data_IF_768510344179
#
_entry.id   IF_768510344179
#
_cell.length_a   1.000
_cell.length_b   1.000
_cell.length_c   1.000
_cell.angle_alpha   90.00
_cell.angle_beta   90.00
_cell.angle_gamma   90.00
#
_symmetry.space_group_name_H-M   'P 1'
#
loop_
_entity.id
_entity.type
_entity.pdbx_description
1 polymer ?
#
# COMPACT_ATOMS: atom_id res chain seq x y z
N UNK A 1 -9.02 14.06 7.43
CA UNK A 1 -8.98 13.54 6.04
C UNK A 1 -8.01 12.09 6.06
N UNK A 2 -8.34 11.84 4.68
CA UNK A 2 -7.71 10.09 5.02
C UNK A 2 -6.43 10.70 3.70
N UNK A 3 -5.43 9.93 3.85
CA UNK A 3 -4.25 9.71 2.32
C UNK A 3 -4.59 9.22 1.56
N UNK A 4 -4.12 9.65 0.24
CA UNK A 4 -4.40 8.89 -1.11
C UNK A 4 -6.03 8.65 -1.66
N UNK A 5 -6.66 7.87 -0.92
CA UNK A 5 -7.68 7.78 -1.23
C UNK A 5 -9.47 8.00 -0.29
N UNK A 6 -10.09 8.43 -0.52
CA UNK A 6 -11.36 8.61 0.12
C UNK A 6 -12.92 8.64 -0.91
N UNK A 7 -14.01 9.00 0.44
CA UNK A 7 -15.08 8.66 -0.47
C UNK A 7 -15.53 9.31 -1.99
N UNK A 8 -14.44 10.24 -2.13
CA UNK A 8 -14.68 11.17 -3.08
C UNK A 8 -13.47 10.40 -4.22
N UNK A 9 -12.99 9.29 -4.15
CA UNK A 9 -11.69 9.09 -5.31
C UNK A 9 -12.70 8.46 -6.26
N UNK A 10 -12.58 8.92 -7.26
CA UNK A 10 -12.99 8.24 -8.71
C UNK A 10 -12.34 6.83 -9.53
N UNK A 11 -12.64 5.77 -8.76
CA UNK A 11 -11.06 4.77 -8.92
C UNK A 11 -12.03 3.40 -10.62
N UNK A 12 -11.18 3.24 -11.14
CA UNK A 12 -10.95 2.97 -12.20
C UNK A 12 -10.43 1.21 -12.06
N UNK A 13 -10.85 0.13 -12.90
CA UNK A 13 -9.52 -1.10 -12.85
C UNK A 13 -9.25 -1.35 -14.08
N UNK A 14 -8.10 -1.57 -13.89
CA UNK A 14 -7.00 -2.15 -15.29
C UNK A 14 -7.02 -3.34 -15.34
N UNK A 15 -7.55 -4.09 -16.40
CA UNK A 15 -7.76 -5.51 -15.94
C UNK A 15 -9.17 -5.83 -15.28
N UNK A 16 -9.91 -5.01 -15.90
CA UNK A 16 -11.57 -4.95 -14.87
C UNK A 16 -12.62 -6.33 -14.92
N UNK A 17 -12.23 -6.77 -16.57
CA UNK A 17 -12.89 -8.13 -16.91
C UNK A 17 -12.23 -9.21 -16.44
N UNK A 18 -11.27 -9.44 -16.23
CA UNK A 18 -10.41 -10.55 -15.73
C UNK A 18 -10.79 -11.44 -14.73
N UNK A 19 -10.59 -12.32 -14.14
CA UNK A 19 -11.31 -13.08 -13.10
C UNK A 19 -10.98 -11.97 -11.65
N UNK A 20 -9.69 -11.76 -11.11
CA UNK A 20 -9.83 -11.01 -9.81
C UNK A 20 -9.88 -9.64 -10.22
N UNK A 21 -9.51 -9.59 -11.08
CA UNK A 21 -10.26 -7.99 -11.50
C UNK A 21 -12.02 -7.42 -11.14
N UNK A 22 -13.15 -8.13 -11.74
CA UNK A 22 -14.12 -9.26 -11.64
C UNK A 22 -14.04 -9.43 -9.78
N UNK A 23 -13.46 -9.86 -9.01
CA UNK A 23 -13.85 -10.44 -7.91
C UNK A 23 -13.75 -9.38 -7.24
N UNK A 24 -12.42 -8.62 -7.28
CA UNK A 24 -11.72 -7.80 -6.67
C UNK A 24 -13.00 -6.32 -6.52
N UNK A 25 -13.31 -6.18 -8.24
CA UNK A 25 -14.06 -5.02 -8.27
C UNK A 25 -15.56 -4.67 -7.28
N UNK A 26 -16.07 -6.12 -7.50
CA UNK A 26 -17.13 -6.27 -6.93
C UNK A 26 -17.64 -6.09 -5.15
N UNK A 27 -16.27 -6.85 -4.96
CA UNK A 27 -15.96 -6.62 -3.30
C UNK A 27 -15.88 -5.09 -2.57
N UNK A 28 -15.40 -4.60 -3.91
CA UNK A 28 -14.61 -2.90 -3.77
C UNK A 28 -16.16 -1.78 -3.89
N UNK A 29 -16.94 -2.66 -4.42
CA UNK A 29 -18.12 -1.80 -4.93
C UNK A 29 -19.15 -1.91 -3.67
N UNK A 30 -19.14 -3.29 -3.22
CA UNK A 30 -19.85 -3.71 -1.74
C UNK A 30 -19.84 -2.90 -0.93
N UNK A 31 -18.50 -2.66 -0.52
CA UNK A 31 -17.86 -1.83 0.57
C UNK A 31 -17.89 -0.24 0.86
N UNK A 32 -18.65 -0.03 -0.69
CA UNK A 32 -19.10 1.42 -1.10
C UNK A 32 -17.70 2.46 -1.33
N UNK A 33 -16.84 1.60 -2.58
CA UNK A 33 -15.82 2.09 -3.24
C UNK A 33 -16.90 3.14 -4.38
N UNK A 34 -16.22 4.31 -4.74
CA UNK A 34 -16.59 4.72 -5.78
C UNK A 34 -16.10 3.96 -7.41
N UNK A 35 -16.07 2.90 -7.77
CA UNK A 35 -15.84 2.25 -9.09
C UNK A 35 -16.71 2.97 -9.89
N UNK A 36 -15.80 3.75 -10.73
CA UNK A 36 -16.32 4.57 -12.07
C UNK A 36 -16.48 3.65 -13.34
N UNK A 37 -15.30 2.74 -13.74
CA UNK A 37 -15.54 1.77 -14.52
C UNK A 37 -13.94 0.78 -14.84
N UNK A 38 -13.79 0.60 -15.73
CA UNK A 38 -12.28 0.17 -16.03
C UNK A 38 -12.03 -0.58 -17.28
N UNK A 39 -10.60 -0.82 -17.51
CA UNK A 39 -10.16 -0.67 -18.54
C UNK A 39 -9.85 -2.46 -19.08
N UNK A 40 -10.12 -3.01 -20.08
CA UNK A 40 -9.78 -3.83 -20.51
C UNK A 40 -9.74 -3.59 -22.11
N UNK A 41 -8.54 -3.89 -23.10
CA UNK A 41 -8.17 -3.52 -24.40
C UNK A 41 -9.30 -4.28 -25.41
N UNK A 42 -9.67 -3.92 -25.95
CA UNK A 42 -11.16 -4.63 -26.51
C UNK A 42 -12.09 -4.90 -26.74
N UNK A 43 -12.34 -4.55 -25.28
CA UNK A 43 -13.10 -4.55 -24.74
C UNK A 43 -14.60 -3.08 -24.67
N UNK A 44 -13.48 -1.93 -24.71
CA UNK A 44 -14.34 -1.00 -24.58
C UNK A 44 -15.51 -1.10 -25.16
N UNK A 45 -16.42 -0.23 -24.90
CA UNK A 45 -17.93 0.55 -25.35
C UNK A 45 -19.15 -0.98 -24.51
N UNK A 46 -18.20 -1.98 -23.97
CA UNK A 46 -18.87 -3.18 -23.06
C UNK A 46 -19.69 -2.35 -21.80
N UNK A 47 -20.35 -3.07 -20.90
CA UNK A 47 -20.69 -3.22 -19.54
C UNK A 47 -19.95 -4.16 -18.74
N UNK A 48 -19.71 -3.91 -17.44
CA UNK A 48 -19.11 -5.20 -16.44
C UNK A 48 -19.54 -4.72 -15.20
N UNK A 49 -19.94 -5.25 -14.08
CA UNK A 49 -20.50 -4.81 -12.61
C UNK A 49 -21.20 -3.42 -13.30
N UNK A 50 -22.16 -3.54 -14.14
CA UNK A 50 -23.25 -2.44 -14.50
C UNK A 50 -22.28 -1.35 -14.18
N UNK A 51 -20.50 -1.35 -14.77
CA UNK A 51 -19.75 0.00 -14.81
C UNK A 51 -19.56 0.05 -16.28
N UNK A 52 -19.53 0.98 -16.86
CA UNK A 52 -18.44 1.32 -18.57
C UNK A 52 -17.18 0.53 -18.82
N UNK A 53 -16.92 -0.16 -19.40
CA UNK A 53 -15.48 -0.57 -20.04
C UNK A 53 -14.62 0.41 -21.25
N UNK A 54 -13.51 0.42 -20.90
CA UNK A 54 -13.12 1.42 -22.17
C UNK A 54 -11.71 0.13 -22.47
N UNK A 55 -11.04 1.08 -23.75
CA UNK A 55 -10.33 0.17 -24.26
C UNK A 55 -8.58 0.72 -23.60
N UNK A 56 -8.86 2.16 -23.27
CA UNK A 56 -7.64 3.17 -22.80
C UNK A 56 -7.79 3.50 -21.36
N UNK A 57 -7.10 3.69 -20.54
CA UNK A 57 -7.02 4.84 -19.95
C UNK A 57 -7.37 5.96 -19.43
N UNK A 58 -6.83 6.52 -20.50
CA UNK A 58 -7.40 7.93 -21.28
C UNK A 58 -8.35 8.28 -21.40
N UNK A 59 -9.45 7.31 -22.53
CA UNK A 59 -10.65 7.49 -22.24
C UNK A 59 -11.67 7.20 -21.14
N UNK A 60 -11.31 6.00 -20.11
CA UNK A 60 -11.88 6.19 -19.00
C UNK A 60 -11.61 7.65 -17.92
N UNK A 61 -10.68 8.43 -17.99
CA UNK A 61 -10.13 9.43 -17.49
C UNK A 61 -11.30 10.79 -18.13
N UNK A 62 -11.22 10.49 -19.21
CA UNK A 62 -12.01 11.89 -20.28
C UNK A 62 -13.41 11.56 -19.91
N UNK A 63 -14.02 10.18 -19.85
CA UNK A 63 -15.45 10.04 -20.36
C UNK A 63 -16.27 10.00 -18.56
N UNK A 64 -14.91 9.57 -17.43
CA UNK A 64 -15.78 9.37 -15.62
C UNK A 64 -14.71 10.04 -15.36
N UNK A 65 -13.49 10.94 -15.56
CA UNK A 65 -13.09 11.90 -14.37
C UNK A 65 -12.31 10.94 -13.67
N UNK A 66 -11.76 9.81 -13.92
CA UNK A 66 -11.23 9.09 -12.82
C UNK A 66 -10.05 9.38 -12.38
N UNK A 67 -9.79 9.71 -11.30
CA UNK A 67 -8.06 9.87 -10.40
C UNK A 67 -7.39 8.79 -9.98
N UNK A 68 -7.80 7.83 -9.83
CA UNK A 68 -7.71 6.77 -9.24
C UNK A 68 -7.74 5.31 -9.71
N UNK A 69 -6.54 4.35 -10.11
CA UNK A 69 -6.19 3.36 -10.73
C UNK A 69 -6.29 2.20 -9.45
N UNK A 70 -7.03 0.93 -9.86
CA UNK A 70 -5.95 -0.60 -9.46
C UNK A 70 -5.52 -1.56 -10.57
N UNK A 71 -4.43 -1.67 -10.29
CA UNK A 71 -4.03 -3.00 -11.35
C UNK A 71 -4.03 -4.26 -11.23
N UNK A 72 -5.04 -5.12 -11.96
CA UNK A 72 -4.99 -6.58 -11.94
C UNK A 72 -4.38 -7.00 -13.22
N UNK A 73 -3.60 -6.38 -13.90
CA UNK A 73 -2.92 -7.42 -15.16
C UNK A 73 -2.21 -8.11 -14.90
N UNK A 74 -1.51 -9.26 -15.70
CA UNK A 74 -1.16 -10.17 -15.36
C UNK A 74 0.83 -9.49 -15.32
N UNK A 75 2.08 -10.19 -14.96
CA UNK A 75 3.31 -9.23 -14.68
C UNK A 75 3.90 -8.72 -15.81
N UNK A 76 3.50 -9.77 -17.11
CA UNK A 76 3.76 -9.36 -18.35
C UNK A 76 3.67 -7.84 -19.03
N UNK A 77 2.37 -7.35 -17.90
CA UNK A 77 1.83 -6.00 -19.02
C UNK A 77 1.65 -4.89 -17.74
N UNK A 78 2.16 -5.24 -16.50
CA UNK A 78 2.13 -4.35 -15.34
C UNK A 78 2.56 -3.53 -15.55
N UNK A 79 3.90 -3.54 -16.35
CA UNK A 79 4.77 -1.71 -16.31
C UNK A 79 4.11 -0.94 -16.94
N UNK A 80 3.61 -1.84 -18.19
CA UNK A 80 3.02 -0.89 -18.96
C UNK A 80 1.65 -0.02 -18.66
N UNK A 81 0.76 -0.96 -18.16
CA UNK A 81 -0.81 -0.27 -17.60
C UNK A 81 -0.32 0.59 -16.46
N UNK A 82 1.11 0.50 -15.91
CA UNK A 82 1.54 1.79 -14.59
C UNK A 82 2.11 2.75 -15.10
N UNK A 83 2.20 2.61 -16.66
CA UNK A 83 2.84 4.00 -17.48
C UNK A 83 1.92 4.19 -18.08
N UNK A 84 0.94 4.21 -18.72
CA UNK A 84 -0.62 3.99 -18.93
C UNK A 84 -1.13 5.23 -18.29
N UNK A 85 -1.52 4.70 -17.32
CA UNK A 85 -2.29 5.31 -16.06
C UNK A 85 -1.43 6.28 -15.69
N UNK A 86 0.38 6.51 -15.40
CA UNK A 86 0.41 7.75 -15.02
C UNK A 86 0.49 8.67 -16.47
N UNK A 87 0.47 8.19 -17.45
CA UNK A 87 0.54 9.11 -18.73
C UNK A 87 -1.47 9.71 -19.22
N UNK A 88 -2.25 9.07 -18.72
CA UNK A 88 -3.46 9.35 -18.32
C UNK A 88 -3.94 10.46 -17.66
N UNK A 89 -2.85 11.18 -16.76
CA UNK A 89 -3.25 11.69 -15.41
C UNK A 89 -3.45 11.41 -14.20
N UNK A 90 -3.85 10.35 -13.78
CA UNK A 90 -4.43 9.48 -12.68
C UNK A 90 -3.37 10.01 -11.93
N UNK A 91 -3.65 10.09 -10.62
CA UNK A 91 -3.21 10.54 -8.99
C UNK A 91 -2.84 9.89 -8.34
N UNK A 92 -3.68 8.49 -8.18
CA UNK A 92 -2.68 7.35 -7.33
C UNK A 92 -3.06 5.85 -7.96
N UNK A 93 -2.57 5.60 -8.43
CA UNK A 93 -1.72 3.81 -8.79
C UNK A 93 -1.51 3.10 -8.61
N UNK A 94 -2.47 2.48 -7.78
CA UNK A 94 -2.12 1.12 -7.03
C UNK A 94 -2.38 -0.30 -7.95
N UNK A 95 -0.51 -0.87 -7.52
CA UNK A 95 -0.63 -2.02 -8.56
C UNK A 95 -0.52 -3.51 -7.27
N UNK A 96 -1.63 -4.43 -7.63
CA UNK A 96 -1.78 -5.26 -6.96
C UNK A 96 -0.69 -6.82 -7.05
N UNK A 97 -0.66 -6.68 -8.94
CA UNK A 97 0.15 -7.73 -9.49
C UNK A 97 1.61 -8.14 -8.71
N UNK A 98 2.00 -9.54 -8.37
CA UNK A 98 3.05 -9.78 -8.31
C UNK A 98 4.25 -10.07 -9.27
N UNK A 99 4.83 -10.19 -8.82
CA UNK A 99 5.80 -11.26 -10.13
C UNK A 99 6.28 -10.16 -11.29
N UNK A 100 6.27 -8.68 -10.84
CA UNK A 100 6.72 -8.02 -12.81
C UNK A 100 8.01 -8.28 -12.53
N UNK A 101 8.44 -8.66 -13.67
CA UNK A 101 10.28 -8.39 -13.82
C UNK A 101 10.70 -7.17 -13.57
N UNK A 102 11.93 -7.06 -12.77
CA UNK A 102 12.55 -6.08 -11.82
C UNK A 102 12.81 -5.25 -12.98
N UNK A 103 13.52 -5.76 -14.22
CA UNK A 103 13.61 -4.84 -15.39
C UNK A 103 12.51 -3.97 -16.12
N UNK A 104 11.31 -4.42 -15.94
CA UNK A 104 10.21 -3.77 -16.11
C UNK A 104 9.79 -2.72 -15.20
N UNK A 105 10.12 -3.01 -13.84
CA UNK A 105 9.51 -1.84 -12.82
C UNK A 105 10.94 -0.77 -13.37
N UNK A 106 12.22 -1.29 -13.22
CA UNK A 106 13.23 -0.17 -13.42
C UNK A 106 12.46 0.79 -14.30
N UNK A 107 11.89 0.29 -15.52
CA UNK A 107 11.08 0.87 -16.61
C UNK A 107 10.09 1.64 -16.16
N UNK A 108 9.11 1.15 -15.76
CA UNK A 108 7.92 2.09 -15.06
C UNK A 108 8.47 2.74 -14.03
N UNK A 109 9.29 2.75 -13.36
CA UNK A 109 9.53 3.73 -12.06
C UNK A 109 10.59 4.31 -12.97
N UNK A 110 11.44 5.01 -13.74
CA UNK A 110 12.00 5.54 -14.00
C UNK A 110 10.82 6.43 -14.85
N UNK A 111 9.67 5.90 -15.45
CA UNK A 111 9.53 6.87 -16.49
C UNK A 111 7.85 7.36 -15.36
N UNK A 112 7.66 7.00 -14.49
CA UNK A 112 6.85 8.12 -13.65
C UNK A 112 7.64 8.93 -12.60
N UNK A 113 8.20 8.83 -12.56
CA UNK A 113 10.02 9.70 -11.90
C UNK A 113 9.62 11.39 -12.67
N UNK A 114 8.97 12.27 -11.50
CA UNK A 114 8.39 13.65 -12.44
C UNK A 114 7.13 13.97 -13.06
N UNK A 115 6.45 12.68 -12.95
CA UNK A 115 4.72 12.64 -13.53
C UNK A 115 4.07 12.96 -11.54
N UNK A 116 3.21 13.99 -12.16
CA UNK A 116 2.03 14.49 -11.01
C UNK A 116 1.31 12.83 -10.29
N UNK A 117 1.78 11.91 -9.96
CA UNK A 117 0.77 10.73 -9.88
C UNK A 117 2.01 10.01 -8.17
N UNK A 118 0.87 8.83 -7.90
CA UNK A 118 1.60 8.34 -6.92
C UNK A 118 1.62 6.33 -7.11
N UNK A 119 2.47 6.21 -6.88
CA UNK A 119 2.63 4.63 -7.11
C UNK A 119 2.62 4.18 -6.00
N UNK A 120 1.56 2.82 -5.64
CA UNK A 120 1.75 2.14 -4.96
C UNK A 120 1.50 0.70 -4.85
N UNK A 121 2.70 -0.04 -4.39
CA UNK A 121 3.13 -1.54 -5.17
C UNK A 121 4.32 -1.26 -5.97
N UNK A 122 4.56 -2.61 -7.06
CA UNK A 122 3.70 -3.99 -6.82
C UNK A 122 3.62 -4.77 -5.74
N UNK A 123 2.99 -6.25 -6.01
CA UNK A 123 3.11 -7.03 -5.07
C UNK A 123 2.96 -6.51 -3.78
N UNK A 124 1.40 -6.00 -3.61
CA UNK A 124 0.86 -4.99 -2.60
C UNK A 124 -0.36 -5.74 -2.25
N UNK A 125 -1.42 -5.56 -0.68
CA UNK A 125 -2.83 -5.89 -1.15
C UNK A 125 -3.40 -4.59 -1.53
N UNK A 126 -2.80 -3.00 -1.67
CA UNK A 126 -3.59 -1.93 -2.04
C UNK A 126 -3.45 -1.05 -0.82
N UNK A 127 -4.67 0.37 -0.64
CA UNK A 127 -5.04 0.94 -0.09
C UNK A 127 -6.09 1.10 1.01
N UNK A 128 -6.32 1.10 1.90
CA UNK A 128 -7.40 1.49 2.83
C UNK A 128 -7.88 2.56 3.77
N UNK A 129 -9.15 3.50 3.03
CA UNK A 129 -8.95 4.50 4.23
C UNK A 129 -10.92 3.70 4.63
N UNK A 130 -11.04 3.21 6.15
CA UNK A 130 -12.06 2.27 6.25
C UNK A 130 -13.37 3.29 6.05
N UNK A 131 -14.72 2.80 5.86
CA UNK A 131 -16.08 3.30 5.43
C UNK A 131 -16.10 4.34 4.33
N UNK A 132 -14.61 4.58 3.94
CA UNK A 132 -14.84 5.47 2.40
C UNK A 132 -13.98 4.67 1.61
N UNK A 133 -13.15 4.30 1.64
CA UNK A 133 -12.44 3.48 0.35
C UNK A 133 -11.43 2.58 0.51
N UNK A 134 -12.26 1.14 0.04
CA UNK A 134 -11.41 -0.10 -0.36
C UNK A 134 -10.71 0.01 -1.49
N UNK A 135 -9.19 -0.15 -1.98
CA UNK A 135 -8.63 0.27 -3.27
C UNK A 135 -7.55 -0.96 -3.15
N UNK A 136 -8.34 -2.29 -2.73
CA UNK A 136 -7.47 -3.26 -2.82
C UNK A 136 -7.79 -4.97 -2.28
N UNK A 137 -7.25 -5.54 -2.14
CA UNK A 137 -7.50 -7.19 -1.83
C UNK A 137 -8.13 -7.43 -0.10
N UNK A 138 -6.94 -6.45 0.37
CA UNK A 138 -7.59 -6.83 1.96
C UNK A 138 -9.31 -7.01 2.14
N UNK A 139 -9.46 -7.49 3.57
CA UNK A 139 -10.61 -7.96 3.92
C UNK A 139 -11.48 -6.45 4.83
N UNK A 140 -12.29 -5.90 3.75
CA UNK A 140 -12.62 -4.43 4.39
C UNK A 140 -13.27 -5.10 5.78
N UNK A 141 -14.08 -5.95 6.46
CA UNK A 141 -14.64 -5.53 7.65
C UNK A 141 -13.74 -5.95 8.56
N UNK A 142 -12.69 -5.74 8.73
CA UNK A 142 -11.52 -6.00 9.53
C UNK A 142 -10.94 -4.72 10.02
N UNK A 143 -11.18 -3.37 8.96
CA UNK A 143 -10.73 -1.90 9.01
C UNK A 143 -12.03 -1.46 9.69
N UNK A 144 -11.48 -0.64 10.65
CA UNK A 144 -12.76 0.33 11.39
C UNK A 144 -12.30 1.41 11.25
N UNK A 145 -13.16 2.37 11.15
CA UNK A 145 -12.99 4.18 10.83
C UNK A 145 -12.33 4.17 12.49
N UNK A 146 -10.55 5.45 12.35
CA UNK A 146 -10.60 5.10 13.98
C UNK A 146 -9.01 7.02 12.98
N UNK A 147 -8.02 6.30 14.35
CA UNK A 147 -6.84 7.07 14.30
C UNK A 147 -5.98 7.18 14.40
N UNK A 148 -5.30 5.21 14.13
CA UNK A 148 -4.13 4.78 13.74
C UNK A 148 -3.81 4.84 12.26
N UNK A 149 -2.75 5.27 11.47
CA UNK A 149 -2.53 4.82 10.56
C UNK A 149 -1.20 3.61 10.14
N UNK A 150 -1.98 2.98 8.83
CA UNK A 150 -0.57 1.67 8.97
C UNK A 150 0.48 1.69 7.80
N UNK A 151 1.24 1.42 7.86
CA UNK A 151 2.24 1.29 6.30
C UNK A 151 2.69 -0.20 6.77
N UNK A 152 2.67 -1.30 5.38
CA UNK A 152 3.17 -2.24 5.66
C UNK A 152 3.66 -3.18 4.41
N UNK A 153 5.02 -3.88 4.49
CA UNK A 153 5.13 -4.60 3.14
C UNK A 153 4.41 -5.70 2.64
N UNK A 154 3.66 -6.53 3.86
CA UNK A 154 3.14 -7.08 4.00
C UNK A 154 1.71 -7.23 3.71
N UNK A 155 0.90 -8.39 3.27
CA UNK A 155 -0.32 -8.20 3.45
C UNK A 155 -1.14 -8.63 4.23
N UNK A 156 -1.33 -9.93 5.02
CA UNK A 156 -1.83 -10.63 5.87
C UNK A 156 -1.30 -10.01 7.59
N UNK A 157 -0.06 -9.88 7.62
CA UNK A 157 0.57 -8.81 8.73
C UNK A 157 -0.19 -7.72 9.02
N UNK A 158 -0.49 -6.89 7.50
CA UNK A 158 -1.47 -5.64 7.61
C UNK A 158 -2.72 -5.67 8.57
N UNK A 159 -3.38 -7.11 8.20
CA UNK A 159 -4.35 -7.34 8.53
C UNK A 159 -4.59 -8.04 9.95
N UNK A 160 -3.48 -8.37 10.54
CA UNK A 160 -3.62 -8.78 11.69
C UNK A 160 -3.06 -7.91 12.87
N UNK A 161 -2.31 -6.55 12.40
CA UNK A 161 -2.26 -5.50 12.71
C UNK A 161 -3.31 -4.48 12.91
N UNK A 162 -4.12 -4.74 12.11
CA UNK A 162 -5.41 -3.77 12.13
C UNK A 162 -6.42 -4.01 12.83
N UNK A 163 -6.73 -5.80 13.04
CA UNK A 163 -7.74 -6.47 14.10
C UNK A 163 -7.30 -6.46 15.31
N UNK A 164 -6.13 -6.25 15.68
CA UNK A 164 -5.53 -5.85 17.02
C UNK A 164 -6.00 -4.70 17.43
N UNK A 165 -5.34 -3.77 16.42
CA UNK A 165 -5.95 -2.21 16.64
C UNK A 165 -7.20 -2.02 17.16
N UNK A 166 -7.99 -2.45 16.41
CA UNK A 166 -9.61 -2.68 16.48
C UNK A 166 -10.31 -2.96 17.37
N UNK A 167 -9.25 -4.41 17.91
CA UNK A 167 -9.85 -5.01 19.13
C UNK A 167 -9.57 -4.43 20.65
N UNK A 168 -8.74 -3.13 20.58
CA UNK A 168 -8.16 -2.07 21.79
C UNK A 168 -9.14 -1.62 21.75
N UNK A 169 -10.40 -1.35 20.55
CA UNK A 169 -11.35 0.11 21.11
C UNK A 169 -10.85 0.86 20.17
N UNK A 170 -9.22 0.83 19.41
CA UNK A 170 -8.81 2.31 18.59
C UNK A 170 -9.52 1.88 16.82
N UNK A 171 -9.40 2.34 16.00
CA UNK A 171 -9.97 1.89 15.03
C UNK A 171 -8.52 2.67 13.96
N UNK A 172 -8.51 2.66 12.22
CA UNK A 172 -7.88 2.76 11.30
C UNK A 172 -8.03 4.20 10.62
N UNK A 173 -7.09 5.36 10.57
CA UNK A 173 -7.33 6.31 9.48
C UNK A 173 -6.92 5.80 7.78
N UNK A 174 -5.98 5.49 7.99
CA UNK A 174 -5.57 4.88 6.46
C UNK A 174 -4.71 3.95 6.75
N UNK A 175 -4.45 2.61 6.34
CA UNK A 175 -3.75 1.49 5.88
C UNK A 175 -3.13 1.34 4.30
N UNK A 176 -1.98 1.68 4.32
CA UNK A 176 -0.97 2.06 2.76
C UNK A 176 -0.25 0.10 3.23
N UNK A 177 -0.99 -0.92 2.12
CA UNK A 177 0.60 -1.63 1.68
C UNK A 177 1.37 -1.18 0.31
N UNK A 178 2.57 -0.96 0.98
CA UNK A 178 3.18 -0.28 0.21
C UNK A 178 3.99 -1.17 -0.88
N UNK A 179 3.97 -2.80 -0.47
CA UNK A 179 4.30 -4.10 -1.33
C UNK A 179 5.64 -4.55 -0.74
N UNK A 180 5.69 -5.90 -1.19
CA UNK A 180 7.04 -6.52 -1.45
C UNK A 180 8.59 -7.02 -1.78
N UNK A 181 7.74 -6.01 -3.33
CA UNK A 181 8.88 -6.53 -4.06
C UNK A 181 10.56 -5.23 -4.13
N UNK A 182 11.45 -5.76 -4.94
CA UNK A 182 12.55 -4.87 -4.04
C UNK A 182 12.55 -3.36 -5.11
N UNK A 183 11.91 -3.35 -6.02
CA UNK A 183 11.41 -1.81 -6.28
C UNK A 183 9.72 -1.54 -6.10
N UNK A 184 9.91 -0.67 -5.57
CA UNK A 184 8.26 -0.24 -5.31
C UNK A 184 8.15 1.12 -5.94
N UNK A 185 6.51 1.81 -5.81
CA UNK A 185 6.79 3.07 -6.14
C UNK A 185 6.65 4.03 -4.59
N UNK A 186 5.67 3.95 -3.70
CA UNK A 186 5.94 4.84 -2.35
C UNK A 186 7.02 4.01 -1.61
N UNK A 187 7.77 4.41 -0.65
CA UNK A 187 8.56 3.81 0.28
C UNK A 187 8.32 3.79 1.55
N UNK A 188 8.63 3.50 2.58
CA UNK A 188 8.31 3.33 3.48
C UNK A 188 8.39 4.71 4.14
N UNK A 189 9.29 5.24 4.18
CA UNK A 189 9.68 6.92 4.35
C UNK A 189 8.39 7.70 3.94
N UNK A 190 7.82 7.68 3.12
CA UNK A 190 6.99 8.22 1.91
C UNK A 190 5.69 8.48 2.39
N UNK A 191 5.06 6.94 2.99
CA UNK A 191 4.15 6.34 3.13
C UNK A 191 3.86 6.80 4.86
N UNK A 192 4.98 7.03 5.95
CA UNK A 192 5.14 7.36 7.31
C UNK A 192 5.22 8.79 6.92
N UNK A 193 5.67 9.63 6.18
CA UNK A 193 5.48 10.71 6.02
C UNK A 193 3.82 11.18 5.60
N UNK A 194 2.76 10.84 4.91
CA UNK A 194 1.68 11.17 4.22
C UNK A 194 1.16 10.39 5.81
N UNK A 195 1.00 9.78 6.62
CA UNK A 195 0.50 9.43 7.83
C UNK A 195 0.58 10.31 8.47
N UNK A 196 1.82 10.84 9.26
CA UNK A 196 2.46 11.33 10.21
C UNK A 196 1.68 12.94 9.97
N UNK A 197 1.70 13.11 8.71
CA UNK A 197 0.99 14.75 8.13
C UNK A 197 -0.36 14.94 8.05
N UNK A 198 -1.29 13.67 8.16
CA UNK A 198 -2.62 13.34 8.46
C UNK A 198 -3.41 13.50 9.75
N UNK A 199 -3.38 15.44 9.95
CA UNK A 199 -4.57 15.68 11.12
C UNK A 199 -5.07 14.63 11.88
N UNK A 200 -6.24 14.00 11.54
CA UNK A 200 -6.48 12.77 11.73
C UNK A 200 -5.82 11.13 12.05
N UNK A 201 -4.62 11.31 12.01
CA UNK A 201 -3.31 9.89 12.54
C UNK A 201 -3.11 10.39 13.30
N UNK A 202 -3.20 10.04 14.94
CA UNK A 202 -2.51 10.52 16.08
C UNK A 202 -1.16 9.05 16.38
N UNK A 203 -1.26 8.00 15.86
CA UNK A 203 0.04 7.11 15.88
C UNK A 203 -0.11 6.71 15.01
N UNK A 204 1.06 6.18 14.20
CA UNK A 204 1.53 5.02 13.02
C UNK A 204 1.74 4.10 13.30
N UNK A 205 1.79 2.64 12.68
CA UNK A 205 2.05 1.46 12.94
C UNK A 205 2.69 1.53 11.19
N UNK A 206 4.35 1.06 12.02
CA UNK A 206 5.05 0.68 10.37
C UNK A 206 5.66 -0.75 10.64
N UNK A 207 5.23 -1.65 9.76
CA UNK A 207 5.71 -2.65 9.33
C UNK A 207 6.34 -3.17 8.28
N UNK A 208 7.88 -3.75 8.72
CA UNK A 208 8.81 -4.05 7.82
C UNK A 208 9.13 -5.81 7.84
N UNK A 209 10.44 -5.82 7.03
CA UNK A 209 10.77 -7.27 7.21
C UNK A 209 12.31 -7.46 6.88
N UNK A 210 12.52 -7.80 6.35
CA UNK A 210 14.16 -8.21 6.15
C UNK A 210 14.77 -7.64 4.71
N UNK A 211 15.82 -7.04 4.42
CA UNK A 211 16.16 -6.72 3.07
C UNK A 211 15.89 -5.09 3.10
N UNK A 212 16.75 -4.67 2.24
CA UNK A 212 16.78 -3.23 1.77
C UNK A 212 17.06 -2.35 3.44
N UNK A 213 16.67 -1.50 3.13
CA UNK A 213 17.19 0.29 4.04
C UNK A 213 15.81 1.12 4.10
N UNK A 214 14.40 0.88 3.54
CA UNK A 214 13.66 1.39 3.75
C UNK A 214 12.96 1.33 5.05
N UNK A 215 12.97 0.78 5.98
CA UNK A 215 12.32 1.35 7.79
C UNK A 215 13.74 1.93 8.33
N UNK A 216 14.70 1.53 8.11
CA UNK A 216 15.88 2.02 8.42
C UNK A 216 15.95 3.73 7.97
N UNK A 217 15.66 4.72 6.99
CA UNK A 217 15.53 5.30 6.36
C UNK A 217 14.19 6.38 6.52
N UNK A 218 13.49 5.61 6.62
CA UNK A 218 12.02 5.74 7.33
C UNK A 218 12.07 6.08 8.74
N UNK A 219 12.71 5.90 9.67
CA UNK A 219 13.42 5.91 10.80
C UNK A 219 14.17 7.19 11.43
N UNK A 220 14.77 6.95 10.56
CA UNK A 220 16.05 8.19 10.43
C UNK A 220 15.38 9.50 9.97
N UNK A 221 14.31 9.01 8.90
CA UNK A 221 13.51 10.82 8.72
C UNK A 221 12.30 10.98 9.83
N UNK A 222 11.88 9.96 10.47
CA UNK A 222 11.12 10.18 12.28
C UNK A 222 11.69 10.93 12.71
N UNK A 223 13.00 10.45 12.97
CA UNK A 223 13.85 11.36 14.00
C UNK A 223 14.05 12.49 13.53
N UNK A 224 14.65 13.20 12.07
CA UNK A 224 14.74 14.51 11.81
C UNK A 224 13.57 15.41 11.61
N UNK A 225 12.41 14.56 11.74
CA UNK A 225 11.23 15.63 11.20
C UNK A 225 10.69 16.22 12.46
N UNK A 226 11.08 15.38 13.43
CA UNK A 226 11.01 16.08 14.73
C UNK A 226 9.20 15.83 14.96
N UNK A 227 8.60 14.96 14.59
CA UNK A 227 7.28 14.77 14.70
C UNK A 227 6.85 14.08 16.25
N UNK A 228 5.44 14.18 17.50
CA UNK A 228 5.51 13.60 18.00
C UNK A 228 4.71 12.76 17.93
N UNK A 229 3.98 12.56 17.00
CA UNK A 229 3.03 11.30 16.87
C UNK A 229 3.84 9.91 16.96
N UNK A 230 3.49 9.21 17.86
CA UNK A 230 4.06 8.01 18.01
C UNK A 230 4.03 6.85 17.33
N UNK A 231 5.44 6.36 16.85
CA UNK A 231 5.22 5.03 16.17
C UNK A 231 5.61 3.87 16.87
N UNK A 232 4.48 3.00 15.84
CA UNK A 232 5.23 1.29 16.54
C UNK A 232 5.30 0.81 15.90
N UNK A 233 6.94 -0.29 15.75
CA UNK A 233 7.76 -0.83 14.63
C UNK A 233 7.21 -2.25 15.04
N UNK A 234 7.48 -2.94 13.82
CA UNK A 234 7.78 -4.30 13.83
C UNK A 234 8.55 -4.98 12.33
N UNK A 235 9.15 -5.62 13.10
CA UNK A 235 10.23 -6.29 11.49
C UNK A 235 10.35 -7.33 11.51
N UNK A 236 9.68 -8.17 10.50
CA UNK A 236 9.43 -9.61 10.43
C UNK A 236 10.83 -10.40 9.89
N UNK A 237 11.14 -11.42 9.90
CA UNK A 237 12.01 -12.16 9.16
C UNK A 237 13.43 -12.03 10.19
N UNK A 238 13.57 -12.29 11.68
CA UNK A 238 14.61 -12.36 12.71
C UNK A 238 15.50 -13.83 12.66
N UNK A 239 14.49 -14.72 12.17
CA UNK A 239 15.18 -16.35 12.18
C UNK A 239 15.12 -16.61 10.71
N UNK A 240 15.50 -15.68 9.65
CA UNK A 240 15.38 -15.82 8.07
C UNK A 240 16.83 -16.20 7.93
N UNK A 241 17.60 -17.09 7.04
CA UNK A 241 19.21 -17.75 6.97
C UNK A 241 19.01 -16.57 6.25
N UNK A 242 20.35 -16.35 6.09
CA UNK A 242 21.29 -15.33 5.42
C UNK A 242 21.24 -15.66 4.25
N UNK A 243 21.29 -15.33 2.68
CA UNK A 243 21.19 -14.99 1.55
C UNK A 243 20.05 -16.08 0.89
N UNK A 244 18.96 -16.72 1.41
CA UNK A 244 17.81 -16.83 1.14
C UNK A 244 16.22 -15.83 1.10
N UNK A 245 15.41 -15.98 -0.02
CA UNK A 245 14.69 -15.69 -0.38
C UNK A 245 13.46 -15.83 0.15
N UNK A 246 12.17 -15.09 1.01
CA UNK A 246 11.62 -15.70 1.70
C UNK A 246 10.31 -15.09 1.47
N UNK A 247 9.61 -15.40 0.58
CA UNK A 247 8.41 -15.46 -0.22
C UNK A 247 8.26 -14.43 -0.82
N UNK A 248 8.01 -13.01 -0.72
CA UNK A 248 8.10 -11.84 -1.42
C UNK A 248 9.86 -11.72 -1.99
N UNK A 249 9.92 -11.09 -2.89
CA UNK A 249 11.31 -11.00 -4.03
C UNK A 249 12.67 -10.03 -3.16
N UNK A 250 11.84 -9.22 -2.38
CA UNK A 250 12.63 -8.17 -1.79
C UNK A 250 13.19 -8.57 -0.79
N UNK A 251 12.34 -9.57 0.47
CA UNK A 251 12.94 -10.56 1.98
C UNK A 251 13.96 -11.16 1.64
N UNK A 252 15.07 -10.46 0.92
CA UNK A 252 16.26 -11.37 1.37
C UNK A 252 17.53 -10.34 2.31
N UNK A 253 18.42 -11.25 2.71
CA UNK A 253 19.17 -10.48 3.82
C UNK A 253 20.04 -10.38 2.51
N UNK A 254 21.26 -8.99 2.06
CA UNK A 254 21.77 -9.03 1.49
C UNK A 254 23.49 -8.91 2.40
N UNK A 255 23.21 -7.83 3.19
CA UNK A 255 24.40 -7.28 4.03
C UNK A 255 23.67 -7.31 5.21
N UNK A 256 24.79 -6.83 6.43
CA UNK A 256 24.83 -6.78 8.17
C UNK A 256 23.64 -5.91 8.05
N UNK A 257 23.53 -4.64 7.37
CA UNK A 257 22.54 -4.19 7.53
C UNK A 257 20.68 -3.86 7.44
N UNK A 258 20.97 -5.31 6.32
CA UNK A 258 19.28 -5.68 5.78
C UNK A 258 19.03 -6.53 6.79
N UNK A 259 19.23 -6.73 7.85
CA UNK A 259 18.94 -7.76 8.89
C UNK A 259 17.80 -6.84 9.59
N UNK A 260 16.73 -8.14 10.30
CA UNK A 260 15.61 -7.62 11.14
C UNK A 260 16.18 -7.05 12.32
N UNK A 261 17.43 -7.88 13.11
CA UNK A 261 18.22 -6.96 14.19
C UNK A 261 18.70 -5.56 14.22
N UNK A 262 19.33 -5.79 12.87
CA UNK A 262 20.07 -3.95 12.50
C UNK A 262 19.05 -2.99 11.96
N UNK A 263 17.85 -3.29 11.49
CA UNK A 263 16.49 -2.63 11.36
C UNK A 263 16.14 -2.30 12.74
N UNK A 264 15.54 -3.05 13.24
CA UNK A 264 15.15 -2.90 15.03
C UNK A 264 15.93 -2.02 15.94
N UNK A 265 17.03 -2.07 15.76
CA UNK A 265 18.35 -1.52 16.51
C UNK A 265 18.52 0.23 15.86
N UNK A 266 18.00 0.42 14.63
CA UNK A 266 18.15 1.81 14.37
C UNK A 266 16.01 2.89 14.62
N UNK A 267 15.66 1.69 14.07
CA UNK A 267 14.05 1.77 14.90
C UNK A 267 14.04 2.77 16.29
N UNK A 268 14.46 1.67 16.87
CA UNK A 268 14.84 1.92 18.74
C UNK A 268 15.29 3.02 18.77
N UNK A 269 16.73 3.47 18.27
CA UNK A 269 17.53 4.63 18.46
C UNK A 269 17.28 5.79 18.02
N UNK A 270 15.74 5.39 16.72
CA UNK A 270 14.76 6.82 16.45
C UNK A 270 13.80 7.18 17.26
N UNK A 271 13.56 6.52 18.49
CA UNK A 271 12.46 6.76 19.13
C UNK A 271 11.31 6.32 19.09
N UNK A 272 11.28 5.20 17.94
CA UNK A 272 10.30 3.92 17.75
C UNK A 272 9.80 3.12 18.46
N UNK A 273 8.75 3.15 19.02
CA UNK A 273 7.96 1.89 19.38
C UNK A 273 8.43 0.19 19.24
N UNK A 274 9.49 -0.21 19.09
CA UNK A 274 9.57 -1.59 18.90
C UNK A 274 9.23 -2.79 19.25
N UNK A 275 7.92 -3.10 18.69
CA UNK A 275 7.59 -4.81 19.26
C UNK A 275 8.52 -6.03 18.63
N UNK A 276 8.72 -6.61 19.46
CA UNK A 276 9.50 -8.26 19.25
C UNK A 276 8.41 -9.27 18.79
N UNK A 277 7.61 -9.10 19.36
CA UNK A 277 6.08 -10.30 18.92
C UNK A 277 5.68 -9.32 18.25
N UNK A 278 4.61 -9.98 16.85
CA UNK A 278 3.62 -9.29 15.98
C UNK A 278 2.74 -9.50 16.72
N UNK A 279 1.99 -10.12 17.63
CA UNK A 279 0.88 -10.18 18.72
C UNK A 279 0.85 -9.35 19.39
N UNK A 280 2.02 -7.96 19.71
CA UNK A 280 2.25 -7.10 20.61
C UNK A 280 1.91 -6.18 20.12
N UNK A 281 1.43 -5.83 18.56
CA UNK A 281 1.00 -4.21 17.89
C UNK A 281 0.11 -3.32 18.51
N UNK A 282 -1.08 -3.75 17.80
CA UNK A 282 -2.26 -3.49 19.29
C UNK A 282 -2.25 -3.20 20.51
N UNK A 283 -1.60 -3.68 21.60
CA UNK A 283 -1.59 -3.52 22.58
C UNK A 283 -0.18 -1.90 22.88
N UNK A 284 0.57 -2.10 22.17
CA UNK A 284 1.36 -1.21 22.33
C UNK A 284 0.68 0.22 21.49
N UNK A 285 0.25 -0.06 20.62
CA UNK A 285 -0.38 1.35 19.73
C UNK A 285 -1.31 1.60 20.97
N UNK A 286 -1.79 0.95 22.01
CA UNK A 286 -3.10 1.61 23.03
C UNK A 286 -2.02 2.14 23.87
N UNK A 287 -0.87 1.29 24.96
CA UNK A 287 -0.05 1.95 25.50
C UNK A 287 0.70 3.06 24.95
N UNK A 288 0.69 3.34 24.14
CA UNK A 288 1.49 4.88 23.38
C UNK A 288 0.44 5.91 22.91
N UNK A 289 -0.99 5.70 23.18
CA UNK A 289 -1.78 6.79 23.52
C UNK A 289 -2.49 7.09 24.08
N UNK A 290 -2.57 6.22 25.40
CA UNK A 290 -3.16 6.53 26.78
C UNK A 290 -4.68 5.67 27.13
#
# INVERSE_FOLDING_TARGET
>A
MSVLVNKDSKIIVQGFTGSEGTFHASQMIEYGTNVVGGVTPGKGGQTHLDKPVFNTVKEAVEKVGADTTIIFVPPAFAADAIMEAADAGIKVIITITEGIPVADMITASNYIKGKDCRLIGPNCPGVITPEEAKVGIMPGFVFKKGKVGIVSKSGTLTYEAADQVVKQGLGITTAIGIGGDPIIGTTTKEAVELLINDPETEAVVMIGEIGGQLEADAANWYKASGSKKPIVGFIAGETAPAGRTMGHAGAIVGGSDDTAQAKKKIMRASGIHVVDSPAEIGKKVAEVLG
#
